data_IF_878741939075
#
_entry.id   IF_878741939075
#
_cell.length_a   1.000
_cell.length_b   1.000
_cell.length_c   1.000
_cell.angle_alpha   90.00
_cell.angle_beta   90.00
_cell.angle_gamma   90.00
#
_symmetry.space_group_name_H-M   'P 1'
#
loop_
_entity.id
_entity.type
_entity.pdbx_description
1 polymer ?
#
# COMPACT_ATOMS: atom_id res chain seq x y z
N UNK A 1 15.35 -21.46 -32.54
CA UNK A 1 16.19 -20.79 -31.35
C UNK A 1 15.66 -22.05 -30.49
N UNK A 2 16.70 -22.60 -29.38
CA UNK A 2 16.19 -23.77 -28.55
C UNK A 2 15.66 -23.34 -27.18
N UNK A 3 14.97 -24.10 -26.23
CA UNK A 3 14.40 -23.68 -25.46
C UNK A 3 15.22 -23.57 -23.91
N UNK A 4 16.35 -23.74 -24.30
CA UNK A 4 17.42 -22.94 -23.24
C UNK A 4 17.85 -21.66 -23.40
N UNK A 5 18.32 -21.76 -24.89
CA UNK A 5 18.10 -20.07 -25.22
C UNK A 5 17.36 -18.97 -24.71
N UNK A 6 15.95 -19.70 -25.08
CA UNK A 6 14.98 -18.55 -24.99
C UNK A 6 14.62 -18.71 -23.14
N UNK A 7 15.16 -19.62 -22.26
CA UNK A 7 14.87 -19.70 -20.93
C UNK A 7 16.08 -18.31 -20.36
N UNK A 8 17.18 -18.53 -21.06
CA UNK A 8 18.22 -17.60 -20.82
C UNK A 8 18.08 -16.08 -21.21
N UNK A 9 17.46 -15.64 -22.14
CA UNK A 9 16.42 -14.46 -22.83
C UNK A 9 15.83 -14.14 -21.63
N UNK A 10 14.62 -14.80 -21.50
CA UNK A 10 13.56 -14.65 -20.38
C UNK A 10 14.25 -14.16 -18.39
N UNK A 11 15.04 -14.33 -18.69
CA UNK A 11 15.79 -14.88 -17.48
C UNK A 11 17.02 -13.09 -16.93
N UNK A 12 17.48 -12.86 -18.24
CA UNK A 12 18.14 -12.07 -18.54
C UNK A 12 17.21 -10.75 -18.56
N UNK A 13 16.10 -10.50 -19.78
CA UNK A 13 14.69 -9.75 -19.31
C UNK A 13 14.46 -9.38 -17.75
N UNK A 14 13.76 -10.15 -17.66
CA UNK A 14 13.25 -10.03 -15.96
C UNK A 14 14.99 -9.25 -14.73
N UNK A 15 15.70 -9.99 -15.10
CA UNK A 15 16.92 -9.82 -14.09
C UNK A 15 17.21 -8.06 -14.50
N UNK A 16 16.79 -7.93 -15.52
CA UNK A 16 17.57 -5.96 -15.57
C UNK A 16 16.13 -5.55 -16.03
N UNK A 17 14.94 -5.84 -15.80
CA UNK A 17 13.72 -5.22 -15.75
C UNK A 17 13.70 -4.16 -14.70
N UNK A 18 13.42 -3.02 -14.33
CA UNK A 18 12.89 -2.78 -13.48
C UNK A 18 11.37 -2.63 -12.90
N UNK A 19 10.76 -2.84 -13.76
CA UNK A 19 9.21 -3.27 -13.42
C UNK A 19 8.82 -4.29 -13.86
N UNK A 20 7.72 -5.35 -13.52
CA UNK A 20 7.28 -6.38 -13.54
C UNK A 20 7.13 -7.14 -15.26
N UNK A 21 7.60 -8.06 -16.05
CA UNK A 21 7.26 -7.83 -17.38
C UNK A 21 6.18 -8.97 -17.66
N UNK A 22 5.13 -8.54 -18.28
CA UNK A 22 3.76 -9.61 -18.58
C UNK A 22 4.87 -10.89 -19.91
N UNK A 23 3.90 -11.33 -19.54
CA UNK A 23 3.48 -12.31 -20.73
C UNK A 23 3.88 -12.06 -22.31
N UNK A 24 2.94 -11.55 -22.43
CA UNK A 24 3.28 -10.73 -23.66
C UNK A 24 4.02 -9.37 -24.15
N UNK A 25 4.95 -9.07 -22.93
CA UNK A 25 6.10 -8.13 -23.09
C UNK A 25 7.11 -8.92 -23.45
N UNK A 26 7.13 -10.09 -22.76
CA UNK A 26 8.15 -11.30 -23.19
C UNK A 26 8.52 -12.13 -24.45
N UNK A 27 6.95 -11.92 -24.60
CA UNK A 27 6.56 -12.72 -26.04
C UNK A 27 7.49 -12.10 -27.27
N UNK A 28 7.30 -10.09 -27.16
CA UNK A 28 7.96 -9.40 -27.92
C UNK A 28 9.65 -9.59 -28.23
N UNK A 29 10.17 -10.21 -27.40
CA UNK A 29 11.54 -10.48 -27.12
C UNK A 29 11.83 -11.51 -28.31
N UNK A 30 10.93 -12.21 -28.84
CA UNK A 30 11.08 -13.36 -29.48
C UNK A 30 10.02 -13.17 -30.97
N UNK A 31 9.81 -12.14 -31.70
CA UNK A 31 8.96 -11.80 -32.63
C UNK A 31 7.82 -12.25 -32.41
N UNK A 32 7.25 -12.14 -31.52
CA UNK A 32 6.08 -13.55 -31.67
C UNK A 32 5.87 -14.41 -31.66
N UNK A 33 7.10 -15.31 -32.23
CA UNK A 33 6.84 -16.43 -32.77
C UNK A 33 6.61 -18.09 -31.28
N UNK A 34 6.71 -17.54 -30.37
CA UNK A 34 6.80 -18.20 -29.14
C UNK A 34 5.16 -17.70 -28.47
N UNK A 35 4.75 -18.93 -28.47
CA UNK A 35 2.76 -18.85 -27.84
C UNK A 35 2.87 -18.18 -26.44
N UNK A 36 2.42 -18.31 -25.80
CA UNK A 36 1.69 -17.87 -24.55
C UNK A 36 1.97 -18.66 -23.61
N UNK A 37 1.41 -20.24 -23.83
CA UNK A 37 1.54 -21.15 -23.09
C UNK A 37 3.15 -21.46 -23.07
N UNK A 38 3.36 -21.60 -24.49
CA UNK A 38 5.53 -21.32 -24.03
C UNK A 38 6.17 -20.89 -22.99
N UNK A 39 5.90 -19.65 -23.12
CA UNK A 39 6.83 -18.56 -22.28
C UNK A 39 5.74 -18.67 -21.01
N UNK A 40 5.04 -19.43 -20.45
CA UNK A 40 4.26 -19.60 -19.76
C UNK A 40 5.03 -20.81 -18.28
N UNK A 41 5.30 -22.21 -19.65
CA UNK A 41 6.13 -22.73 -19.22
C UNK A 41 7.60 -22.73 -18.55
N UNK A 42 8.16 -21.79 -19.75
CA UNK A 42 9.44 -21.03 -19.14
C UNK A 42 9.88 -20.35 -17.87
N UNK A 43 8.66 -19.43 -17.29
CA UNK A 43 8.80 -19.38 -16.55
C UNK A 43 8.60 -19.88 -15.47
N UNK A 44 7.31 -20.85 -15.11
CA UNK A 44 7.60 -22.01 -14.11
C UNK A 44 8.51 -22.32 -14.08
N UNK A 45 8.84 -23.07 -14.92
CA UNK A 45 10.63 -23.98 -15.31
C UNK A 45 11.74 -23.53 -14.85
N UNK A 46 12.07 -21.64 -15.15
CA UNK A 46 12.92 -20.97 -14.22
C UNK A 46 12.79 -20.29 -13.05
N UNK A 47 11.86 -20.56 -12.38
CA UNK A 47 10.96 -20.11 -11.19
C UNK A 47 11.56 -21.49 -10.22
N UNK A 48 11.35 -22.76 -11.35
CA UNK A 48 11.56 -23.91 -9.87
C UNK A 48 13.65 -23.60 -9.99
N UNK A 49 14.35 -23.52 -11.02
CA UNK A 49 15.51 -23.49 -11.06
C UNK A 49 16.11 -22.54 -9.95
N UNK A 50 15.14 -21.26 -9.81
CA UNK A 50 15.86 -20.17 -8.64
C UNK A 50 15.31 -20.76 -7.27
N UNK A 51 14.64 -21.75 -7.25
CA UNK A 51 14.40 -22.07 -6.09
C UNK A 51 15.56 -22.31 -4.87
N UNK A 52 15.71 -21.76 -3.59
CA UNK A 52 17.13 -22.06 -2.67
C UNK A 52 17.96 -20.95 -3.00
N UNK A 53 17.70 -19.97 -4.00
CA UNK A 53 18.80 -19.08 -4.11
C UNK A 53 18.13 -17.73 -3.33
N UNK A 54 19.19 -16.28 -3.44
CA UNK A 54 18.81 -15.18 -2.39
C UNK A 54 17.67 -14.39 -3.14
N UNK A 55 17.60 -14.83 -4.79
CA UNK A 55 16.16 -14.21 -5.18
C UNK A 55 15.14 -15.26 -5.52
N UNK A 56 14.28 -14.71 -6.02
CA UNK A 56 13.32 -15.85 -6.51
C UNK A 56 12.35 -14.89 -7.30
N UNK A 57 12.02 -15.87 -8.50
CA UNK A 57 10.70 -14.94 -9.78
C UNK A 57 9.69 -15.42 -9.26
N UNK A 58 8.84 -14.45 -9.41
CA UNK A 58 7.29 -14.31 -8.62
C UNK A 58 6.88 -14.01 -9.40
N UNK A 59 5.43 -14.54 -9.83
CA UNK A 59 4.32 -14.32 -10.69
C UNK A 59 3.41 -13.03 -9.41
N UNK A 60 2.85 -11.67 -10.42
CA UNK A 60 2.07 -10.48 -9.74
C UNK A 60 0.78 -10.16 -10.55
N UNK A 61 0.04 -9.44 -10.10
CA UNK A 61 -0.58 -8.99 -10.81
C UNK A 61 -0.29 -8.07 -12.48
N UNK A 62 0.66 -7.68 -12.32
CA UNK A 62 1.52 -6.71 -13.30
C UNK A 62 2.20 -7.88 -14.05
N UNK A 63 2.30 -9.00 -13.78
CA UNK A 63 3.38 -9.54 -14.34
C UNK A 63 4.64 -10.91 -13.57
N UNK A 64 5.39 -11.07 -13.85
CA UNK A 64 6.46 -11.43 -13.37
C UNK A 64 7.74 -10.67 -13.35
N UNK A 65 8.22 -11.25 -12.31
CA UNK A 65 10.05 -10.04 -11.73
C UNK A 65 10.34 -10.50 -10.45
N UNK A 66 11.88 -10.71 -10.52
CA UNK A 66 12.53 -11.13 -9.59
C UNK A 66 12.19 -10.20 -8.25
N UNK A 67 12.64 -10.98 -7.12
CA UNK A 67 12.59 -10.60 -5.64
C UNK A 67 13.55 -11.00 -4.89
N UNK A 68 13.88 -10.11 -3.98
CA UNK A 68 14.60 -10.87 -3.11
C UNK A 68 13.94 -12.17 -2.09
N UNK A 69 14.76 -13.30 -1.72
CA UNK A 69 14.24 -13.99 -1.63
C UNK A 69 13.86 -13.49 0.01
N UNK A 70 12.32 -13.60 0.93
CA UNK A 70 12.18 -13.39 2.49
C UNK A 70 13.23 -13.85 3.43
N UNK A 71 13.91 -14.85 2.97
CA UNK A 71 15.24 -15.22 4.60
C UNK A 71 16.34 -13.88 4.29
N UNK A 72 16.34 -13.21 3.07
CA UNK A 72 17.74 -12.27 2.93
C UNK A 72 17.31 -10.92 3.78
N UNK A 73 16.11 -10.44 4.03
CA UNK A 73 15.25 -9.14 4.79
C UNK A 73 16.21 -8.94 5.33
N UNK A 74 16.49 -9.60 6.52
CA UNK A 74 17.25 -8.84 7.92
C UNK A 74 18.82 -9.03 7.59
N UNK A 75 19.31 -9.36 6.56
CA UNK A 75 20.76 -9.23 5.99
C UNK A 75 20.67 -7.58 4.91
N UNK A 76 19.39 -7.66 4.66
CA UNK A 76 19.98 -6.32 3.39
C UNK A 76 19.41 -5.30 4.16
N UNK A 77 18.47 -5.34 4.94
CA UNK A 77 18.31 -3.76 6.16
C UNK A 77 19.67 -3.37 6.54
N UNK A 78 20.96 -4.31 6.48
CA UNK A 78 22.13 -3.30 6.87
C UNK A 78 22.87 -2.59 5.55
N UNK A 79 21.87 -2.57 4.66
CA UNK A 79 22.91 -2.09 3.76
C UNK A 79 22.00 -1.17 3.63
N UNK A 80 20.96 -0.54 3.65
CA UNK A 80 19.69 0.46 3.94
C UNK A 80 19.34 0.93 5.46
N UNK A 81 20.00 1.62 6.32
CA UNK A 81 19.22 1.71 7.71
C UNK A 81 18.43 2.46 7.81
N UNK A 82 17.85 3.37 6.67
CA UNK A 82 16.92 3.82 7.01
C UNK A 82 15.31 3.21 6.59
N UNK A 83 14.57 3.08 7.75
CA UNK A 83 13.27 2.17 7.68
C UNK A 83 12.52 2.50 6.76
N UNK A 84 11.91 1.80 5.82
CA UNK A 84 11.30 2.55 5.01
C UNK A 84 10.00 2.92 6.04
N UNK A 85 9.49 4.11 5.34
CA UNK A 85 8.31 4.60 6.28
C UNK A 85 7.07 3.96 6.36
N UNK A 86 6.76 3.63 8.07
CA UNK A 86 5.97 2.62 8.55
C UNK A 86 4.64 3.24 8.10
N UNK A 87 3.64 2.98 7.67
CA UNK A 87 1.94 3.08 7.45
C UNK A 87 1.74 3.02 8.83
N UNK A 88 0.77 3.74 9.41
CA UNK A 88 0.57 3.76 10.85
C UNK A 88 -0.25 2.10 10.64
N UNK A 89 -1.03 2.18 12.26
CA UNK A 89 -1.80 1.23 12.21
C UNK A 89 -3.40 0.85 11.89
N UNK A 90 -3.54 2.38 11.83
CA UNK A 90 -4.74 3.34 11.32
C UNK A 90 -5.32 3.21 10.35
N UNK A 91 -3.79 3.13 9.39
CA UNK A 91 -3.89 3.16 7.54
C UNK A 91 -4.09 1.67 7.09
N UNK A 92 -3.14 0.94 7.81
CA UNK A 92 -3.42 -0.50 7.25
C UNK A 92 -4.53 -1.45 7.66
N UNK A 93 -4.97 -0.86 8.91
CA UNK A 93 -6.26 -1.69 9.48
C UNK A 93 -7.40 -0.92 8.10
N UNK A 94 -7.57 0.29 7.83
CA UNK A 94 -8.68 0.77 6.60
C UNK A 94 -8.24 -0.19 5.40
N UNK A 95 -7.31 -0.24 4.89
CA UNK A 95 -6.57 -0.97 3.84
C UNK A 95 -7.34 -2.12 3.63
N UNK A 96 -6.68 -2.96 5.22
CA UNK A 96 -7.15 -4.26 5.03
C UNK A 96 -8.97 -4.52 5.17
N UNK A 97 -9.89 -3.76 5.56
CA UNK A 97 -10.66 -3.64 5.39
C UNK A 97 -11.27 -3.46 4.22
N UNK A 98 -10.93 -2.49 3.33
CA UNK A 98 -11.39 -2.47 1.92
C UNK A 98 -10.93 -3.88 1.02
N UNK A 99 -9.42 -4.21 1.58
CA UNK A 99 -9.47 -5.34 0.62
C UNK A 99 -10.22 -6.21 0.67
N UNK A 100 -10.36 -6.65 1.68
CA UNK A 100 -11.44 -8.05 2.09
C UNK A 100 -12.90 -7.99 2.15
N UNK A 101 -13.14 -6.54 2.02
CA UNK A 101 -14.89 -6.31 1.76
C UNK A 101 -15.08 -5.92 1.02
N UNK A 102 -14.24 -5.01 -0.08
CA UNK A 102 -14.63 -4.68 -1.07
C UNK A 102 -15.49 -4.73 -2.19
N UNK A 103 -16.89 -3.93 -2.68
CA UNK A 103 -16.88 -2.83 -2.51
C UNK A 103 -17.14 -2.45 -1.04
N UNK A 104 -17.09 -1.44 -0.53
CA UNK A 104 -16.86 -0.39 0.48
C UNK A 104 -17.20 1.08 0.67
N UNK A 105 -18.39 1.24 1.55
CA UNK A 105 -18.19 2.90 1.84
C UNK A 105 -17.30 3.22 2.86
N UNK A 106 -17.23 4.54 2.89
CA UNK A 106 -16.23 5.21 4.41
C UNK A 106 -17.17 4.87 5.65
N UNK A 107 -18.71 4.68 5.80
CA UNK A 107 -19.41 4.45 6.60
C UNK A 107 -18.96 3.07 6.96
N UNK A 108 -19.10 2.20 6.01
CA UNK A 108 -18.91 0.93 6.31
C UNK A 108 -17.41 0.55 6.78
N UNK A 109 -16.36 1.48 6.65
CA UNK A 109 -15.42 1.25 7.50
C UNK A 109 -15.44 1.72 8.41
N UNK A 110 -16.52 2.54 9.29
CA UNK A 110 -16.18 3.25 10.23
C UNK A 110 -16.81 2.25 11.22
N UNK A 111 -18.20 1.35 10.80
CA UNK A 111 -18.98 0.77 10.92
C UNK A 111 -17.87 -0.38 12.07
N UNK A 112 -17.08 -1.27 11.09
CA UNK A 112 -16.29 -2.40 11.07
C UNK A 112 -15.22 -1.60 12.10
N UNK A 113 -14.78 -0.49 11.94
CA UNK A 113 -13.49 -0.69 12.94
C UNK A 113 -13.96 0.38 14.65
N UNK A 114 -15.49 0.82 14.53
CA UNK A 114 -15.96 1.36 15.68
C UNK A 114 -15.17 2.60 16.01
N UNK A 115 -14.49 3.17 14.86
CA UNK A 115 -13.62 4.64 15.16
C UNK A 115 -13.92 5.26 13.85
N UNK A 116 -13.74 6.53 13.81
CA UNK A 116 -14.07 7.57 12.70
C UNK A 116 -12.79 7.50 11.07
N UNK A 117 -12.97 7.16 10.70
CA UNK A 117 -11.72 7.17 9.42
C UNK A 117 -11.33 8.79 9.12
N UNK A 118 -10.16 9.31 9.36
CA UNK A 118 -9.56 10.40 9.26
C UNK A 118 -9.59 10.26 7.23
N UNK A 119 -10.12 11.43 6.58
CA UNK A 119 -9.87 11.79 5.24
C UNK A 119 -8.80 11.71 4.51
N UNK A 120 -7.73 12.38 5.44
CA UNK A 120 -6.06 11.56 5.03
C UNK A 120 -5.42 10.32 4.64
N UNK A 121 -6.28 9.64 5.97
CA UNK A 121 -5.95 8.15 5.62
C UNK A 121 -6.20 7.45 4.05
N UNK A 122 -7.38 7.91 3.85
CA UNK A 122 -8.46 7.42 2.43
C UNK A 122 -7.71 8.38 1.37
N UNK A 123 -7.33 9.25 1.48
CA UNK A 123 -6.52 10.08 0.58
C UNK A 123 -4.74 9.68 0.60
N UNK A 124 -4.00 9.24 1.15
CA UNK A 124 -3.07 8.51 1.34
C UNK A 124 -2.73 7.20 0.80
N UNK A 125 -4.05 6.38 0.83
CA UNK A 125 -4.30 5.15 0.36
C UNK A 125 -4.39 5.29 -1.31
N UNK A 126 -5.04 6.54 -1.60
CA UNK A 126 -5.35 6.72 -2.81
C UNK A 126 -4.06 7.19 -3.71
N UNK A 127 -3.40 8.29 -2.86
CA UNK A 127 -2.26 8.89 -3.36
C UNK A 127 -1.23 7.59 -3.60
N UNK A 128 -1.52 6.77 -2.89
CA UNK A 128 -0.42 5.59 -2.99
C UNK A 128 -0.82 4.57 -4.01
N UNK A 129 -1.97 5.07 -4.49
CA UNK A 129 -2.45 4.17 -5.21
C UNK A 129 -2.84 2.51 -5.07
N UNK A 130 -3.29 2.60 -3.86
CA UNK A 130 -3.66 1.14 -3.08
C UNK A 130 -5.26 1.11 -3.40
N UNK A 131 -5.98 1.84 -3.29
CA UNK A 131 -7.19 2.14 -3.61
C UNK A 131 -7.86 3.13 -4.71
N UNK A 132 -9.15 2.87 -4.66
CA UNK A 132 -9.93 4.13 -6.16
C UNK A 132 -11.26 3.84 -5.90
N UNK A 133 -12.27 4.85 -6.39
CA UNK A 133 -13.56 4.52 -6.19
C UNK A 133 -13.69 3.68 -7.32
N UNK A 134 -14.34 3.05 -7.29
CA UNK A 134 -15.24 1.77 -7.91
C UNK A 134 -16.39 2.36 -8.80
N UNK A 135 -16.89 2.86 -8.00
CA UNK A 135 -18.78 3.23 -8.19
C UNK A 135 -19.23 4.18 -6.72
N UNK A 136 -20.31 4.48 -6.69
CA UNK A 136 -21.10 4.97 -5.85
C UNK A 136 -22.42 3.88 -5.47
N UNK A 137 -22.67 3.75 -3.87
CA UNK A 137 -23.90 3.19 -3.67
C UNK A 137 -25.45 4.04 -3.46
N UNK A 138 -26.01 3.52 -4.24
CA UNK A 138 -27.48 3.99 -4.63
C UNK A 138 -28.28 4.34 -3.40
N UNK A 139 -27.83 4.95 -2.21
CA UNK A 139 -28.70 5.42 -1.37
C UNK A 139 -28.74 7.11 -1.24
N UNK A 140 -29.22 7.56 -0.40
CA UNK A 140 -28.98 8.89 -0.02
C UNK A 140 -27.66 9.42 0.20
N UNK A 141 -27.55 10.45 0.08
CA UNK A 141 -26.15 11.07 -0.16
C UNK A 141 -25.11 10.51 -1.26
N UNK A 142 -25.45 9.47 -1.75
CA UNK A 142 -24.82 8.65 -2.71
C UNK A 142 -23.25 8.37 -2.19
N UNK A 143 -22.70 7.21 -1.13
CA UNK A 143 -21.43 8.11 -0.87
C UNK A 143 -20.41 6.87 -1.49
N UNK A 144 -19.37 7.21 -2.22
CA UNK A 144 -18.55 6.13 -2.83
C UNK A 144 -18.23 5.24 -2.80
N UNK A 145 -17.86 3.91 -3.17
CA UNK A 145 -17.19 2.45 -3.04
C UNK A 145 -16.34 2.93 -3.02
N UNK A 146 -15.07 2.16 -2.53
CA UNK A 146 -13.38 1.67 -2.53
C UNK A 146 -13.84 0.33 -3.10
N UNK A 147 -12.67 0.10 -3.95
CA UNK A 147 -12.11 -1.56 -3.96
C UNK A 147 -10.34 -0.95 -3.85
N UNK A 148 -9.70 -2.16 -4.20
CA UNK A 148 -8.27 -2.02 -4.12
C UNK A 148 -7.69 -1.75 -5.40
N UNK A 149 -6.27 -1.63 -6.43
CA UNK A 149 -6.32 -1.60 -7.24
C UNK A 149 -5.14 -2.62 -7.97
N UNK A 150 -5.00 -2.62 -9.09
CA UNK A 150 -3.61 -3.56 -9.30
C UNK A 150 -2.44 -3.56 -8.80
N UNK A 151 -1.75 -2.15 -8.18
CA UNK A 151 -0.68 -1.68 -7.70
C UNK A 151 -1.10 -2.25 -6.58
N UNK A 152 -2.31 -2.04 -5.65
CA UNK A 152 -1.99 -2.76 -4.01
C UNK A 152 -1.73 -4.26 -4.52
N UNK A 153 -2.19 -4.98 -5.20
CA UNK A 153 -1.39 -6.60 -5.39
C UNK A 153 -0.03 -6.62 -5.82
N UNK A 154 0.08 -5.66 -6.71
CA UNK A 154 1.47 -6.03 -7.03
C UNK A 154 2.68 -5.63 -5.34
N UNK A 155 2.52 -4.52 -4.88
CA UNK A 155 3.12 -4.24 -3.92
C UNK A 155 2.85 -5.03 -2.82
N UNK A 156 1.59 -5.61 -2.77
CA UNK A 156 1.14 -6.95 -1.67
C UNK A 156 2.03 -8.38 -1.86
N UNK A 157 2.32 -8.21 -3.79
CA UNK A 157 3.54 -9.70 -3.97
C UNK A 157 2.30 -10.72 -3.78
N UNK A 158 0.96 -10.09 -5.11
CA UNK A 158 0.06 -11.08 -5.14
C UNK A 158 -0.34 -10.75 -6.70
N UNK A 159 -1.04 -12.24 -7.32
CA UNK A 159 -1.82 -12.26 -8.17
C UNK A 159 -2.70 -11.57 -8.33
N UNK A 160 -3.53 -11.96 -7.09
CA UNK A 160 -5.05 -11.75 -7.32
C UNK A 160 -5.48 -11.57 -5.75
N UNK A 161 -6.62 -10.67 -5.59
CA UNK A 161 -7.12 -10.62 -4.07
C UNK A 161 -7.70 -11.84 -3.69
N UNK A 162 -8.07 -13.06 -4.20
CA UNK A 162 -8.23 -13.96 -3.61
C UNK A 162 -6.75 -15.36 -2.84
N UNK A 163 -5.97 -14.56 -2.95
CA UNK A 163 -4.38 -15.15 -2.18
C UNK A 163 -3.91 -14.42 -1.22
N UNK A 164 -5.19 -13.60 -1.09
CA UNK A 164 -5.10 -12.77 0.51
C UNK A 164 -5.66 -14.04 1.67
N UNK A 165 -4.34 -14.00 2.70
CA UNK A 165 -4.32 -14.59 3.67
C UNK A 165 -6.12 -14.89 4.65
N UNK A 166 -6.70 -15.70 4.71
CA UNK A 166 -7.76 -16.15 4.78
C UNK A 166 -8.20 -15.39 6.49
N UNK A 167 -9.16 -14.90 6.52
CA UNK A 167 -9.43 -14.32 8.24
C UNK A 167 -10.74 -15.32 8.65
N UNK A 168 -10.32 -15.93 9.97
CA UNK A 168 -11.14 -16.71 10.41
C UNK A 168 -12.31 -15.88 11.15
N UNK A 169 -12.54 -14.61 11.04
CA UNK A 169 -14.06 -14.26 10.95
C UNK A 169 -13.92 -12.37 10.65
N UNK A 170 -13.75 -12.21 9.35
CA UNK A 170 -13.47 -10.71 9.38
C UNK A 170 -14.75 -10.04 9.09
N UNK A 171 -15.62 -10.30 10.76
CA UNK A 171 -16.84 -9.13 11.43
C UNK A 171 -15.92 -8.25 12.08
N UNK A 172 -15.11 -9.42 13.35
CA UNK A 172 -14.60 -8.43 14.20
C UNK A 172 -13.48 -7.64 14.58
N UNK A 173 -13.44 -6.41 14.80
CA UNK A 173 -12.19 -5.46 15.04
C UNK A 173 -10.71 -6.86 15.24
N UNK A 174 -11.06 -7.77 15.78
CA UNK A 174 -9.61 -8.44 16.07
C UNK A 174 -9.14 -9.26 14.75
N UNK A 175 -10.09 -9.61 13.97
CA UNK A 175 -9.29 -9.52 12.53
C UNK A 175 -9.33 -8.81 11.72
N UNK A 176 -9.52 -7.65 11.94
CA UNK A 176 -8.93 -6.02 10.85
C UNK A 176 -7.72 -6.00 11.09
N UNK A 177 -7.26 -6.12 12.96
CA UNK A 177 -5.98 -6.04 13.02
C UNK A 177 -5.17 -6.75 12.87
N UNK A 178 -5.40 -7.94 12.46
CA UNK A 178 -4.67 -9.53 11.81
C UNK A 178 -4.41 -9.43 10.72
N UNK A 179 -5.17 -8.95 9.49
CA UNK A 179 -5.08 -8.93 8.31
C UNK A 179 -4.25 -7.90 8.60
N UNK A 180 -4.35 -6.11 8.86
CA UNK A 180 -3.28 -5.40 9.08
C UNK A 180 -2.10 -5.99 9.49
N UNK A 181 -1.68 -6.51 10.16
CA UNK A 181 -0.43 -7.36 10.73
C UNK A 181 -0.17 -8.34 8.99
N UNK A 182 -0.84 -8.92 8.57
CA UNK A 182 -0.07 -9.40 7.89
C UNK A 182 0.17 -8.80 6.50
N UNK A 183 -0.61 -7.82 6.66
CA UNK A 183 -0.67 -6.56 4.67
C UNK A 183 0.32 -6.21 4.90
N UNK A 184 0.79 -5.34 6.65
CA UNK A 184 2.26 -5.11 6.86
C UNK A 184 3.50 -5.54 6.93
N UNK A 185 3.39 -6.99 7.14
CA UNK A 185 4.68 -7.75 7.23
C UNK A 185 4.99 -8.28 5.38
N UNK A 186 4.06 -7.91 4.55
CA UNK A 186 4.34 -8.57 2.96
C UNK A 186 4.45 -7.43 2.71
N UNK A 187 4.66 -6.01 2.97
CA UNK A 187 5.29 -4.70 2.86
C UNK A 187 6.71 -4.66 3.03
N UNK A 188 6.99 -5.24 4.55
CA UNK A 188 8.51 -5.65 4.61
C UNK A 188 8.84 -6.56 3.76
N UNK A 189 8.88 -7.42 3.74
CA UNK A 189 9.15 -8.50 2.83
C UNK A 189 9.65 -8.33 1.54
N UNK A 190 8.75 -7.19 0.78
CA UNK A 190 8.85 -6.98 -0.65
C UNK A 190 9.51 -5.65 -0.61
N UNK A 191 9.59 -4.67 -0.07
CA UNK A 191 10.63 -3.64 0.01
C UNK A 191 11.88 -3.77 0.73
N UNK A 192 12.50 -4.55 -0.30
CA UNK A 192 13.85 -4.84 -0.34
C UNK A 192 14.39 -3.75 -1.11
N UNK A 193 15.11 -3.02 -0.73
CA UNK A 193 15.34 -1.48 -1.77
C UNK A 193 15.45 -1.54 -2.91
N UNK A 194 14.99 -1.30 -3.92
CA UNK A 194 15.20 -0.11 -5.00
C UNK A 194 14.87 0.96 -4.88
N UNK A 195 16.01 1.53 -4.38
CA UNK A 195 15.35 3.30 -3.81
C UNK A 195 14.72 4.44 -4.81
N UNK A 196 13.51 4.70 -4.63
CA UNK A 196 13.43 6.23 -4.08
C UNK A 196 12.29 7.02 -3.37
N UNK A 197 12.96 7.77 -2.20
CA UNK A 197 12.28 8.49 -1.65
C UNK A 197 11.53 8.68 -0.59
N UNK A 198 11.87 8.50 0.86
CA UNK A 198 10.72 9.71 2.14
C UNK A 198 9.21 10.28 1.65
N UNK A 199 8.88 9.61 2.79
CA UNK A 199 7.88 10.35 3.17
C UNK A 199 7.23 9.98 4.64
N UNK A 200 7.61 10.42 5.98
CA UNK A 200 6.86 9.88 7.14
C UNK A 200 5.78 10.66 6.83
N UNK A 201 4.35 9.55 6.79
CA UNK A 201 2.95 10.23 7.32
C UNK A 201 2.64 10.06 8.42
N UNK A 202 3.64 11.10 9.53
CA UNK A 202 3.25 10.75 11.02
C UNK A 202 1.58 11.62 10.77
N UNK A 203 0.87 10.73 11.13
CA UNK A 203 -0.85 11.92 11.57
C UNK A 203 -0.82 11.91 13.00
N UNK A 204 -0.35 12.35 13.68
CA UNK A 204 -0.39 12.87 15.14
C UNK A 204 -1.88 13.16 15.08
N UNK A 205 -2.18 12.17 15.40
CA UNK A 205 -3.39 12.49 16.94
C UNK A 205 -3.19 13.42 17.98
N UNK A 206 -3.10 14.61 17.98
CA UNK A 206 -3.27 15.21 19.60
C UNK A 206 -5.04 14.95 20.36
N UNK A 207 -5.47 14.01 20.89
CA UNK A 207 -6.56 14.16 21.72
C UNK A 207 -6.57 15.09 22.03
N UNK A 208 -7.66 16.08 22.14
CA UNK A 208 -8.15 17.02 22.75
C UNK A 208 -8.86 16.71 23.93
N UNK A 209 -7.98 16.85 24.99
CA UNK A 209 -8.78 16.83 26.53
C UNK A 209 -8.41 18.11 27.50
N UNK A 210 -10.12 18.51 28.18
CA UNK A 210 -9.97 19.92 27.99
C UNK A 210 -9.69 20.78 29.60
N UNK A 211 -9.21 21.81 29.75
CA UNK A 211 -9.82 22.58 30.81
C UNK A 211 -8.40 22.89 31.76
N UNK A 212 -8.42 23.92 31.55
CA UNK A 212 -6.96 24.77 32.56
C UNK A 212 -7.11 26.54 32.42
N UNK A 213 -7.99 27.22 33.06
CA UNK A 213 -7.70 28.56 33.60
C UNK A 213 -6.74 29.30 32.91
N UNK A 214 -7.98 30.88 32.12
CA UNK A 214 -6.79 31.67 31.74
C UNK A 214 -7.08 32.85 32.92
N UNK A 215 -6.52 33.36 33.23
CA UNK A 215 -6.24 34.70 34.87
C UNK A 215 -6.61 35.86 34.24
N UNK A 216 -7.69 36.60 34.19
CA UNK A 216 -8.02 37.84 33.57
C UNK A 216 -7.47 39.02 34.86
N UNK A 217 -6.71 39.53 34.50
CA UNK A 217 -6.42 40.83 35.58
C UNK A 217 -7.63 41.69 35.10
N UNK A 218 -8.12 42.85 36.35
CA UNK A 218 -9.62 43.38 36.18
C UNK A 218 -8.74 45.07 35.22
N UNK A 219 -9.52 45.80 34.30
CA UNK A 219 -9.27 46.63 33.97
C UNK A 219 -9.74 47.59 35.06
N UNK A 220 -8.95 49.14 34.62
CA UNK A 220 -9.39 50.19 35.28
C UNK A 220 -9.33 51.18 34.67
N UNK A 221 -10.59 51.49 34.36
CA UNK A 221 -11.36 52.66 33.57
C UNK A 221 -11.09 54.10 34.73
N UNK A 222 -10.72 55.40 33.55
CA UNK A 222 -10.72 56.28 33.87
C UNK A 222 -10.92 57.63 32.32
N UNK A 223 -11.88 57.78 32.29
CA UNK A 223 -12.67 59.15 32.19
C UNK A 223 -11.98 60.01 30.95
N UNK A 224 -12.85 60.18 30.19
CA UNK A 224 -12.46 61.22 29.06
C UNK A 224 -12.99 62.29 29.35
N UNK A 225 -11.93 63.52 29.00
CA UNK A 225 -12.90 64.97 28.77
C UNK A 225 -11.39 65.88 27.46
N UNK A 226 -12.60 66.39 26.96
CA UNK A 226 -12.46 67.06 25.32
C UNK A 226 -11.65 68.32 25.34
N UNK A 227 -11.70 69.22 23.88
CA UNK A 227 -10.03 69.83 23.15
C UNK A 227 -10.34 70.80 23.33
N UNK A 228 -8.90 71.70 23.28
CA UNK A 228 -8.63 73.16 22.49
C UNK A 228 -7.69 73.36 21.74
N UNK A 229 -7.59 74.17 20.68
CA UNK A 229 -6.82 74.98 19.73
C UNK A 229 -6.02 75.79 20.18
N UNK A 230 -4.93 76.24 19.44
CA UNK A 230 -4.17 77.41 19.20
C UNK A 230 -2.93 77.70 20.24
N UNK A 231 -1.83 78.33 20.36
CA UNK A 231 -0.99 78.80 18.66
C UNK A 231 0.23 78.56 18.36
#
# INVERSE_FOLDING_TARGET
>A
MNTHEAKIVIETALLSAQQPLTVAELRKLFDDELGPDTIRTLLEDLRNDWQGRGVALVPLASGWRFQTAPGMAPFLERLHPEKPPKYSRAVLETLAIIAYRQPVTRGDIEEIRGVTVSAQIVKTLEERGWIEVIGHKDVVGRPALFGTTRRFLDDMGLRALSELPPLESAEAPAAAAQAAEALGQRLIELEAPAGEADTEIRTDIETGETAGAIDIPPDVHAGPDEPKRES
#
